data_IF_555713545330
#
_entry.id   IF_555713545330
#
_cell.length_a   1.000
_cell.length_b   1.000
_cell.length_c   1.000
_cell.angle_alpha   90.00
_cell.angle_beta   90.00
_cell.angle_gamma   90.00
#
_symmetry.space_group_name_H-M   'P 1'
#
loop_
_entity.id
_entity.type
_entity.pdbx_description
1 polymer ?
#
# COMPACT_ATOMS: atom_id res chain seq x y z
N UNK A 1 -23.54 8.87 -10.46
CA UNK A 1 -22.31 7.44 -9.73
C UNK A 1 -21.27 8.39 -10.86
N UNK A 2 -20.34 8.25 -10.31
CA UNK A 2 -19.01 8.91 -10.48
C UNK A 2 -18.03 7.13 -11.36
N UNK A 3 -17.26 7.49 -12.38
CA UNK A 3 -16.98 6.22 -13.19
C UNK A 3 -15.91 5.66 -12.18
N UNK A 4 -15.54 5.67 -10.94
CA UNK A 4 -14.43 4.99 -10.32
C UNK A 4 -15.57 4.27 -8.85
N UNK A 5 -16.86 4.94 -8.72
CA UNK A 5 -17.70 4.48 -7.61
C UNK A 5 -18.14 2.71 -8.43
N UNK A 6 -18.58 3.30 -10.06
CA UNK A 6 -19.47 2.27 -10.90
C UNK A 6 -18.11 1.26 -11.12
N UNK A 7 -16.67 1.24 -11.33
CA UNK A 7 -15.94 0.18 -11.62
C UNK A 7 -15.53 -0.67 -9.87
N UNK A 8 -15.56 0.38 -8.92
CA UNK A 8 -15.35 -0.14 -7.31
C UNK A 8 -16.54 -1.26 -7.13
N UNK A 9 -17.91 -0.61 -7.42
CA UNK A 9 -19.42 -1.82 -7.22
C UNK A 9 -19.25 -2.57 -8.34
N UNK A 10 -18.82 -2.62 -9.33
CA UNK A 10 -18.63 -3.89 -10.54
C UNK A 10 -17.75 -5.00 -10.07
N UNK A 11 -16.55 -4.61 -9.05
CA UNK A 11 -15.89 -5.34 -8.66
C UNK A 11 -16.16 -6.01 -7.09
N UNK A 12 -17.43 -5.63 -6.20
CA UNK A 12 -17.90 -6.63 -5.27
C UNK A 12 -17.66 -5.32 -4.14
N UNK A 13 -17.55 -4.39 -4.44
CA UNK A 13 -17.54 -3.32 -2.94
C UNK A 13 -18.32 -2.37 -3.45
N UNK A 14 -19.15 -2.39 -2.12
CA UNK A 14 -20.36 -1.16 -1.40
C UNK A 14 -20.13 0.62 -2.33
N UNK A 15 -21.18 1.07 -2.84
CA UNK A 15 -20.83 2.65 -2.85
C UNK A 15 -20.25 2.85 -1.94
N UNK A 16 -20.32 2.78 -0.79
CA UNK A 16 -19.70 3.49 0.92
C UNK A 16 -18.18 3.45 0.75
N UNK A 17 -17.85 2.09 0.55
CA UNK A 17 -16.41 1.51 0.62
C UNK A 17 -16.01 2.06 -0.83
N UNK A 18 -16.79 2.44 -2.24
CA UNK A 18 -16.02 3.27 -3.13
C UNK A 18 -15.89 4.34 -3.17
N UNK A 19 -16.50 5.36 -2.29
CA UNK A 19 -16.21 6.49 -1.62
C UNK A 19 -15.67 6.35 -0.75
N UNK A 20 -15.18 6.04 0.26
CA UNK A 20 -14.21 6.19 1.09
C UNK A 20 -13.10 6.11 0.35
N UNK A 21 -12.86 5.26 -0.53
CA UNK A 21 -11.60 4.85 -1.34
C UNK A 21 -10.96 5.84 -1.73
N UNK A 22 -12.35 6.65 -2.63
CA UNK A 22 -11.94 7.69 -3.25
C UNK A 22 -11.27 9.23 -2.30
N UNK A 23 -12.02 9.26 -1.08
CA UNK A 23 -11.47 10.14 0.14
C UNK A 23 -10.32 10.23 0.54
N UNK A 24 -9.94 8.58 0.62
CA UNK A 24 -8.24 8.03 1.18
C UNK A 24 -7.41 8.45 0.26
N UNK A 25 -7.50 7.88 -0.88
CA UNK A 25 -6.73 8.04 -2.23
C UNK A 25 -6.17 9.47 -2.22
N UNK A 26 -7.64 10.74 -2.12
CA UNK A 26 -7.11 12.00 -1.94
C UNK A 26 -6.14 12.27 -0.52
N UNK A 27 -6.59 12.09 0.37
CA UNK A 27 -5.83 12.35 1.77
C UNK A 27 -4.65 12.15 1.58
N UNK A 28 -3.80 10.83 1.23
CA UNK A 28 -2.92 9.89 1.02
C UNK A 28 -1.76 10.87 -0.50
N UNK A 29 -2.41 11.83 -1.54
CA UNK A 29 -2.01 12.12 -2.40
C UNK A 29 -1.85 10.71 -3.76
N UNK A 30 -2.28 10.29 -3.52
CA UNK A 30 -2.45 8.57 -4.51
C UNK A 30 -3.36 8.43 -5.44
N UNK A 31 -3.77 8.39 -6.70
CA UNK A 31 -4.09 8.39 -7.85
C UNK A 31 -5.31 7.06 -7.32
N UNK A 32 -6.62 7.53 -7.40
CA UNK A 32 -7.84 6.60 -7.12
C UNK A 32 -7.89 5.15 -7.83
N UNK A 33 -7.66 5.38 -9.01
CA UNK A 33 -6.90 4.01 -9.97
C UNK A 33 -6.40 2.81 -8.86
N UNK A 34 -4.85 3.34 -8.67
CA UNK A 34 -3.87 2.83 -8.37
C UNK A 34 -4.30 2.37 -6.79
N UNK A 35 -4.76 3.18 -5.87
CA UNK A 35 -5.70 3.02 -4.11
C UNK A 35 -6.40 1.72 -4.97
N UNK A 36 -7.28 1.78 -5.59
CA UNK A 36 -8.69 0.76 -6.06
C UNK A 36 -7.51 -0.32 -6.17
N UNK A 37 -6.62 -0.06 -7.25
CA UNK A 37 -5.61 -1.52 -8.00
C UNK A 37 -5.10 -2.57 -6.36
N UNK A 38 -4.50 -1.17 -5.19
CA UNK A 38 -3.66 -1.35 -4.21
C UNK A 38 -4.82 -2.51 -3.15
N UNK A 39 -5.91 -1.84 -2.72
CA UNK A 39 -6.92 -2.50 -1.94
C UNK A 39 -7.88 -3.80 -3.26
N UNK A 40 -8.01 -3.87 -4.14
CA UNK A 40 -8.17 -5.07 -4.50
C UNK A 40 -6.87 -6.23 -4.57
N UNK A 41 -5.68 -6.40 -4.58
CA UNK A 41 -4.38 -6.44 -4.18
C UNK A 41 -4.79 -7.51 -2.92
N UNK A 42 -4.78 -6.15 -1.92
CA UNK A 42 -4.52 -7.06 -0.79
C UNK A 42 -5.80 -7.80 -0.76
N UNK A 43 -6.99 -7.86 -0.81
CA UNK A 43 -8.23 -8.44 -0.57
C UNK A 43 -8.61 -10.04 -1.68
N UNK A 44 -7.64 -10.11 -2.47
CA UNK A 44 -7.40 -11.17 -3.02
C UNK A 44 -6.54 -12.33 -2.26
N UNK A 45 -6.07 -11.73 -1.34
CA UNK A 45 -5.47 -11.91 -0.08
C UNK A 45 -5.51 -12.19 1.10
N UNK A 46 -7.02 -12.18 1.14
CA UNK A 46 -7.80 -12.03 2.36
C UNK A 46 -7.31 -10.72 3.22
N UNK A 47 -6.69 -9.97 2.67
CA UNK A 47 -6.23 -8.70 3.88
C UNK A 47 -7.24 -7.68 3.47
N UNK A 48 -7.06 -7.15 4.87
CA UNK A 48 -8.16 -5.51 4.42
C UNK A 48 -7.37 -4.81 5.54
N UNK A 49 -7.11 -3.60 4.99
CA UNK A 49 -6.23 -2.54 5.85
C UNK A 49 -7.29 -1.24 6.64
N UNK A 50 -7.15 -0.66 7.19
CA UNK A 50 -8.22 0.80 8.06
C UNK A 50 -7.35 1.39 7.20
N UNK A 51 -8.51 2.72 7.46
CA UNK A 51 -7.93 3.67 7.21
C UNK A 51 -6.49 4.20 7.96
N UNK A 52 -6.22 3.72 9.58
CA UNK A 52 -5.40 4.63 10.12
C UNK A 52 -4.08 3.08 9.49
N UNK A 53 -4.08 2.32 9.24
CA UNK A 53 -2.99 1.46 8.29
C UNK A 53 -2.46 2.25 7.52
N UNK A 54 -3.45 2.66 6.37
CA UNK A 54 -2.98 3.40 5.42
C UNK A 54 -2.03 4.74 5.71
N UNK A 55 -2.54 5.58 6.87
CA UNK A 55 -1.96 6.62 7.05
C UNK A 55 -0.93 6.45 7.53
N UNK A 56 -0.82 5.43 8.67
CA UNK A 56 1.14 4.92 8.84
C UNK A 56 1.73 4.54 8.06
N UNK A 57 1.43 3.21 7.03
CA UNK A 57 2.31 3.68 5.71
C UNK A 57 2.28 4.55 5.53
N UNK A 58 1.97 5.40 4.93
CA UNK A 58 2.15 7.11 4.17
C UNK A 58 3.22 7.71 5.26
N UNK A 59 2.96 7.81 6.45
CA UNK A 59 3.57 8.44 7.51
C UNK A 59 5.24 7.95 7.19
N UNK A 60 5.42 6.91 6.95
CA UNK A 60 6.34 5.52 6.35
C UNK A 60 7.36 5.34 5.44
N UNK A 61 6.28 6.42 4.24
CA UNK A 61 7.32 5.80 2.87
C UNK A 61 6.25 6.62 1.98
N UNK A 62 7.02 7.45 1.13
CA UNK A 62 5.90 7.99 -0.06
C UNK A 62 5.39 6.92 -1.20
N UNK A 63 3.98 6.92 -0.66
CA UNK A 63 3.06 6.10 -1.26
C UNK A 63 2.89 6.28 -2.97
N UNK A 64 3.15 7.48 -3.03
CA UNK A 64 2.79 7.88 -4.64
C UNK A 64 3.93 7.18 -5.55
N UNK A 65 4.92 6.69 -4.74
CA UNK A 65 6.11 6.18 -5.60
C UNK A 65 6.20 4.27 -5.37
N UNK A 66 5.71 4.04 -3.92
CA UNK A 66 5.94 2.81 -3.71
C UNK A 66 4.63 2.40 -3.06
N UNK A 67 3.22 2.46 -3.31
CA UNK A 67 2.30 1.49 -2.77
C UNK A 67 2.27 0.32 -3.32
N UNK A 68 2.91 -0.18 -4.36
CA UNK A 68 3.14 -1.50 -4.54
C UNK A 68 3.91 -2.62 -4.16
N UNK A 69 5.02 -1.65 -3.71
CA UNK A 69 5.98 -2.42 -2.56
C UNK A 69 5.46 -2.61 -1.12
N UNK A 70 4.44 -1.32 -0.84
CA UNK A 70 4.13 -1.53 0.50
C UNK A 70 3.39 -2.98 0.54
N UNK A 71 2.31 -2.63 -0.33
CA UNK A 71 1.41 -3.67 -0.75
C UNK A 71 1.98 -5.32 -0.61
N UNK A 72 3.29 -5.48 -1.95
CA UNK A 72 3.75 -6.68 -1.43
C UNK A 72 4.41 -7.04 -0.39
N UNK A 73 4.95 -6.03 0.64
CA UNK A 73 5.14 -5.98 1.64
C UNK A 73 4.18 -6.87 2.60
N UNK A 74 3.25 -6.20 2.66
CA UNK A 74 2.45 -6.58 4.01
C UNK A 74 1.58 -7.70 3.55
N UNK A 75 1.58 -8.18 2.04
CA UNK A 75 0.80 -9.77 1.42
C UNK A 75 2.00 -10.44 2.23
N UNK A 76 3.02 -9.94 1.94
CA UNK A 76 4.47 -11.32 2.05
C UNK A 76 4.66 -11.33 3.88
N UNK A 77 4.42 -10.54 4.31
CA UNK A 77 4.07 -10.55 5.89
C UNK A 77 2.81 -11.41 6.45
N UNK A 78 2.25 -10.83 6.11
CA UNK A 78 0.78 -11.60 6.51
C UNK A 78 0.92 -12.91 6.09
N UNK A 79 1.39 -13.57 4.80
CA UNK A 79 1.56 -14.50 4.59
C UNK A 79 2.74 -15.16 5.24
N UNK A 80 3.27 -15.27 6.23
CA UNK A 80 4.38 -15.29 7.24
C UNK A 80 3.62 -15.64 8.68
N UNK A 81 2.36 -15.56 8.43
CA UNK A 81 1.60 -15.36 10.06
C UNK A 81 1.73 -13.86 10.92
N UNK A 82 1.91 -12.51 10.03
CA UNK A 82 1.98 -11.87 11.05
C UNK A 82 0.56 -10.75 10.50
N UNK A 83 -0.04 -10.69 11.47
CA UNK A 83 -1.33 -9.70 11.70
C UNK A 83 -1.37 -8.88 10.74
N UNK A 84 -2.09 -7.94 9.88
CA UNK A 84 -1.79 -6.87 8.62
C UNK A 84 -1.41 -5.52 9.52
N UNK A 85 -1.98 -4.99 10.66
CA UNK A 85 -1.43 -3.76 11.24
C UNK A 85 0.04 -3.96 11.94
N UNK A 86 0.55 -4.80 12.69
CA UNK A 86 1.20 -5.35 12.87
C UNK A 86 2.93 -4.96 11.57
N UNK A 87 2.46 -5.78 10.33
CA UNK A 87 3.15 -5.56 8.94
C UNK A 87 3.42 -3.88 8.45
N UNK A 88 2.12 -3.57 8.83
CA UNK A 88 2.17 -2.24 8.24
C UNK A 88 3.11 -1.14 9.50
N UNK A 89 2.83 -1.52 10.76
CA UNK A 89 4.10 -0.49 11.42
C UNK A 89 5.43 -1.41 11.56
N UNK A 90 5.84 -2.68 10.42
CA UNK A 90 7.18 -2.46 10.12
C UNK A 90 7.57 -2.29 8.83
N UNK A 91 6.80 -1.36 8.64
CA UNK A 91 7.11 -0.76 6.76
C UNK A 91 8.39 0.01 6.84
N UNK A 92 8.63 1.14 7.97
CA UNK A 92 9.80 2.00 7.89
C UNK A 92 11.00 1.40 8.08
N UNK A 93 10.83 -0.44 9.00
CA UNK A 93 12.28 -0.74 9.17
C UNK A 93 12.51 -1.08 8.16
N UNK A 94 11.66 -2.05 7.32
CA UNK A 94 11.81 -1.94 6.44
C UNK A 94 12.44 -1.43 5.06
N UNK A 95 11.96 -0.49 4.83
CA UNK A 95 12.14 0.46 3.91
C UNK A 95 13.73 0.94 4.14
N UNK A 96 13.74 1.73 5.65
CA UNK A 96 15.07 1.54 6.40
C UNK A 96 16.39 1.06 5.45
N UNK A 97 15.92 -0.45 6.15
CA UNK A 97 17.04 -1.42 5.31
C UNK A 97 16.91 -1.64 4.10
N UNK A 98 16.17 -1.80 2.69
CA UNK A 98 15.97 -1.68 1.58
C UNK A 98 16.54 -0.52 1.00
N UNK A 99 16.79 0.56 1.67
CA UNK A 99 17.40 1.91 1.30
C UNK A 99 18.67 1.98 2.05
N UNK A 100 19.09 1.39 2.58
CA UNK A 100 20.56 0.97 3.56
C UNK A 100 21.19 0.02 2.17
N UNK A 101 20.68 -1.08 2.05
CA UNK A 101 20.94 -2.06 0.83
C UNK A 101 21.45 -1.61 -0.20
N UNK A 102 20.35 -0.83 -1.02
CA UNK A 102 20.11 0.22 -1.95
C UNK A 102 21.59 0.99 -2.36
N UNK A 103 21.91 1.94 -1.16
CA UNK A 103 23.17 3.29 -1.12
C UNK A 103 24.22 2.11 -1.39
N UNK A 104 24.24 1.05 -0.40
CA UNK A 104 25.65 0.21 -0.54
C UNK A 104 25.74 -0.53 -1.73
N UNK A 105 24.80 -0.51 -2.27
CA UNK A 105 24.75 -1.58 -3.96
C UNK A 105 25.62 -0.20 -5.14
N UNK A 106 25.19 1.14 -4.90
CA UNK A 106 25.41 2.16 -5.07
C UNK A 106 26.74 2.87 -5.27
N UNK A 107 27.14 2.25 -3.75
CA UNK A 107 28.42 2.57 -4.00
C UNK A 107 29.43 1.89 -4.38
N UNK A 108 28.96 0.52 -4.16
CA UNK A 108 29.77 -0.29 -4.86
C UNK A 108 30.11 -0.23 -6.40
N UNK A 109 28.92 -0.06 -7.12
CA UNK A 109 28.77 -0.01 -8.45
C UNK A 109 29.71 0.86 -9.21
N UNK A 110 30.02 1.65 -8.19
CA UNK A 110 30.44 3.14 -8.56
C UNK A 110 31.96 2.83 -8.54
N UNK A 111 32.41 2.40 -7.67
CA UNK A 111 33.58 1.67 -7.70
C UNK A 111 34.28 0.25 -9.12
N UNK A 112 33.63 0.24 -10.17
CA UNK A 112 33.90 -0.30 -10.80
C UNK A 112 34.62 0.39 -12.29
#
# INVERSE_FOLDING_TARGET
MRGLEKKAVKRGLTASTARWLEELAKELGVGEREMLKAVMKLAKHGIWLEEEDWRVAARSLDLTRHLDMAVDYVIRRVSSGIPPAQAVEELPKAVEKAGRLSHIREVVSNLI
#
